data_IF_077359590633
#
_entry.id   IF_077359590633
#
_cell.length_a   1.000
_cell.length_b   1.000
_cell.length_c   1.000
_cell.angle_alpha   90.00
_cell.angle_beta   90.00
_cell.angle_gamma   90.00
#
_symmetry.space_group_name_H-M   'P 1'
#
loop_
_entity.id
_entity.type
_entity.pdbx_description
1 polymer ?
#
# COMPACT_ATOMS: atom_id res chain seq x y z
N UNK A 1 -72.32 73.30 -54.37
CA UNK A 1 -73.36 72.34 -54.14
C UNK A 1 -72.86 71.51 -53.13
N UNK A 2 -73.63 72.16 -51.44
CA UNK A 2 -73.40 71.55 -50.44
C UNK A 2 -73.28 70.10 -50.06
N UNK A 3 -74.20 69.40 -51.36
CA UNK A 3 -74.51 67.83 -50.93
C UNK A 3 -73.54 67.18 -51.15
N UNK A 4 -72.59 67.53 -52.47
CA UNK A 4 -71.19 66.80 -52.51
C UNK A 4 -70.29 66.85 -51.49
N UNK A 5 -70.17 68.38 -51.18
CA UNK A 5 -69.44 68.62 -50.19
C UNK A 5 -69.16 67.54 -49.05
N UNK A 6 -70.43 67.30 -48.72
CA UNK A 6 -70.61 66.39 -47.67
C UNK A 6 -70.31 64.84 -47.74
N UNK A 7 -70.43 64.56 -49.11
CA UNK A 7 -70.39 63.44 -49.21
C UNK A 7 -68.66 63.05 -49.96
N UNK A 8 -68.28 63.84 -50.68
CA UNK A 8 -66.65 64.26 -50.22
C UNK A 8 -65.97 64.05 -49.15
N UNK A 9 -66.45 65.08 -48.28
CA UNK A 9 -65.67 64.82 -45.94
C UNK A 9 -66.27 63.27 -46.07
N UNK A 10 -67.56 62.76 -46.29
CA UNK A 10 -67.44 61.63 -45.65
C UNK A 10 -66.69 60.23 -46.25
N UNK A 11 -66.08 60.67 -47.90
CA UNK A 11 -65.45 59.63 -48.28
C UNK A 11 -63.76 59.94 -47.46
N UNK A 12 -64.09 61.20 -47.45
CA UNK A 12 -62.36 61.43 -46.87
C UNK A 12 -62.20 60.61 -45.34
N UNK A 13 -63.22 60.59 -44.80
CA UNK A 13 -63.15 60.32 -43.28
C UNK A 13 -63.04 59.15 -43.35
N UNK A 14 -63.43 58.20 -43.96
CA UNK A 14 -63.75 56.66 -44.25
C UNK A 14 -61.90 56.46 -45.04
N UNK A 15 -61.32 56.85 -45.81
CA UNK A 15 -60.10 56.83 -46.13
C UNK A 15 -59.38 57.09 -45.04
N UNK A 16 -58.90 58.11 -44.05
CA UNK A 16 -58.73 58.33 -43.04
C UNK A 16 -58.98 57.29 -41.93
N UNK A 17 -59.97 56.77 -41.40
CA UNK A 17 -60.31 55.74 -40.81
C UNK A 17 -59.45 54.25 -41.15
N UNK A 18 -59.43 54.12 -42.37
CA UNK A 18 -58.73 52.72 -43.23
C UNK A 18 -57.03 53.10 -43.14
N UNK A 19 -56.77 54.49 -43.45
CA UNK A 19 -55.46 54.58 -43.14
C UNK A 19 -55.09 54.19 -42.06
N UNK A 20 -55.78 55.15 -40.50
CA UNK A 20 -55.47 55.04 -39.07
C UNK A 20 -55.68 53.61 -38.45
N UNK A 21 -56.55 52.62 -39.49
CA UNK A 21 -56.68 50.93 -39.33
C UNK A 21 -55.08 50.22 -39.91
N UNK A 22 -55.24 50.54 -41.10
CA UNK A 22 -53.63 50.12 -41.51
C UNK A 22 -52.18 50.39 -40.82
N UNK A 23 -52.22 51.74 -40.20
CA UNK A 23 -51.39 52.46 -39.33
C UNK A 23 -51.12 51.68 -38.10
N UNK A 24 -52.17 51.01 -37.34
CA UNK A 24 -52.26 50.37 -36.05
C UNK A 24 -52.12 49.47 -36.21
N UNK A 25 -52.11 48.42 -37.59
CA UNK A 25 -51.65 47.15 -37.77
C UNK A 25 -50.33 47.11 -38.22
N UNK A 26 -49.59 48.24 -39.06
CA UNK A 26 -48.46 48.20 -39.31
C UNK A 26 -47.50 48.34 -37.81
N UNK A 27 -48.08 49.09 -36.91
CA UNK A 27 -47.57 49.27 -35.83
C UNK A 27 -47.31 47.91 -34.73
N UNK A 28 -48.61 47.21 -34.87
CA UNK A 28 -48.75 45.70 -34.53
C UNK A 28 -47.78 44.98 -35.06
N UNK A 29 -47.62 44.73 -36.40
CA UNK A 29 -47.24 43.80 -36.98
C UNK A 29 -44.99 44.27 -36.68
N UNK A 30 -44.88 45.76 -36.53
CA UNK A 30 -43.76 46.01 -36.43
C UNK A 30 -43.16 45.48 -34.97
N UNK A 31 -44.10 45.63 -33.87
CA UNK A 31 -44.05 45.91 -32.19
C UNK A 31 -43.92 44.22 -32.37
N UNK A 32 -44.57 43.44 -33.17
CA UNK A 32 -43.97 41.52 -33.17
C UNK A 32 -42.97 40.92 -33.70
N UNK A 33 -42.74 41.63 -34.21
CA UNK A 33 -41.68 41.66 -35.50
C UNK A 33 -40.39 41.44 -34.53
N UNK A 34 -40.31 42.82 -34.25
CA UNK A 34 -39.03 43.56 -33.42
C UNK A 34 -38.94 43.20 -32.19
N UNK A 35 -40.21 42.11 -31.49
CA UNK A 35 -40.37 41.70 -29.97
C UNK A 35 -39.22 39.75 -30.43
N UNK A 36 -39.71 39.39 -31.81
CA UNK A 36 -39.34 38.09 -32.08
C UNK A 36 -37.70 38.08 -32.54
N UNK A 37 -37.10 38.93 -32.92
CA UNK A 37 -35.95 39.25 -33.38
C UNK A 37 -34.77 39.59 -32.18
N UNK A 38 -35.59 40.37 -31.28
CA UNK A 38 -34.73 40.67 -29.99
C UNK A 38 -35.06 39.54 -29.46
N UNK A 39 -35.82 38.53 -28.83
CA UNK A 39 -35.84 37.66 -28.99
C UNK A 39 -34.51 36.48 -28.55
N UNK A 40 -34.66 36.13 -29.80
CA UNK A 40 -33.63 35.84 -30.70
C UNK A 40 -32.32 36.32 -30.55
N UNK A 41 -31.73 37.42 -30.47
CA UNK A 41 -30.80 38.20 -30.30
C UNK A 41 -30.27 37.95 -29.29
N UNK A 42 -31.33 37.95 -28.47
CA UNK A 42 -30.76 38.41 -26.88
C UNK A 42 -29.80 36.92 -25.96
N UNK A 43 -31.08 35.72 -26.62
CA UNK A 43 -30.36 34.32 -26.25
C UNK A 43 -28.89 34.00 -27.18
N UNK A 44 -29.03 34.43 -28.54
CA UNK A 44 -27.75 34.19 -29.14
C UNK A 44 -26.42 34.80 -28.06
N UNK A 45 -26.44 36.27 -27.84
CA UNK A 45 -25.68 36.99 -27.10
C UNK A 45 -25.74 36.29 -25.59
N UNK A 46 -26.53 35.88 -24.86
CA UNK A 46 -26.71 34.97 -23.57
C UNK A 46 -25.67 33.99 -24.06
N UNK A 47 -25.46 32.96 -25.01
CA UNK A 47 -24.80 31.77 -25.07
C UNK A 47 -23.45 32.47 -25.32
N UNK A 48 -23.28 33.25 -26.48
CA UNK A 48 -21.60 33.91 -26.07
C UNK A 48 -21.01 33.88 -24.85
N UNK A 49 -21.81 34.85 -23.70
CA UNK A 49 -21.79 35.14 -22.94
C UNK A 49 -21.32 33.92 -21.42
N UNK A 50 -22.25 32.91 -22.13
CA UNK A 50 -21.93 31.26 -21.16
C UNK A 50 -20.54 30.93 -21.67
N UNK A 51 -20.67 30.65 -22.76
CA UNK A 51 -18.94 30.34 -23.48
C UNK A 51 -17.65 31.29 -23.05
N UNK A 52 -17.88 32.46 -22.96
CA UNK A 52 -16.81 33.42 -22.69
C UNK A 52 -16.69 33.15 -21.58
N UNK A 53 -17.50 32.80 -20.02
CA UNK A 53 -17.45 32.61 -18.81
C UNK A 53 -16.58 31.40 -18.56
N UNK A 54 -17.17 30.45 -19.35
CA UNK A 54 -17.05 28.59 -18.91
C UNK A 54 -14.54 29.35 -19.58
N UNK A 55 -14.53 30.11 -20.77
CA UNK A 55 -13.24 30.20 -21.03
C UNK A 55 -12.49 31.31 -20.27
N UNK A 56 -13.04 31.98 -19.57
CA UNK A 56 -12.26 32.92 -18.79
C UNK A 56 -11.94 32.28 -17.66
N UNK A 57 -13.02 30.93 -16.75
CA UNK A 57 -13.21 30.28 -15.48
C UNK A 57 -11.91 29.47 -15.98
N UNK A 58 -11.45 28.69 -17.23
CA UNK A 58 -10.64 28.27 -17.06
C UNK A 58 -9.10 28.78 -17.44
N UNK A 59 -8.94 30.08 -17.76
CA UNK A 59 -7.83 30.83 -18.16
C UNK A 59 -7.45 31.19 -16.69
N UNK A 60 -8.55 31.08 -15.71
CA UNK A 60 -8.18 31.88 -14.51
C UNK A 60 -7.55 31.00 -13.53
N UNK A 61 -5.98 31.26 -13.45
CA UNK A 61 -4.55 30.04 -13.11
C UNK A 61 -4.42 30.38 -11.71
N UNK A 62 -4.06 32.05 -11.27
CA UNK A 62 -4.03 32.50 -10.41
C UNK A 62 -4.98 33.57 -9.92
N UNK A 63 -5.58 33.84 -8.57
CA UNK A 63 -6.79 34.72 -7.86
C UNK A 63 -6.49 35.87 -8.49
N UNK A 64 -5.41 36.40 -8.98
CA UNK A 64 -5.30 38.07 -9.87
C UNK A 64 -5.99 37.56 -11.27
N UNK A 65 -5.69 36.99 -12.32
CA UNK A 65 -6.25 36.54 -13.38
C UNK A 65 -7.46 36.45 -13.43
N UNK A 66 -8.37 35.57 -12.10
CA UNK A 66 -9.86 35.56 -11.71
C UNK A 66 -10.61 36.64 -12.08
N UNK A 67 -9.99 37.80 -10.90
CA UNK A 67 -10.28 39.02 -10.70
C UNK A 67 -9.91 39.67 -11.94
N UNK A 68 -9.37 39.92 -12.86
CA UNK A 68 -9.34 40.62 -14.18
C UNK A 68 -10.45 40.12 -15.10
N UNK A 69 -10.32 38.62 -15.37
CA UNK A 69 -11.58 38.61 -16.36
C UNK A 69 -12.91 38.23 -15.81
N UNK A 70 -13.09 38.00 -14.16
CA UNK A 70 -14.36 38.34 -13.40
C UNK A 70 -14.86 40.15 -13.90
N UNK A 71 -13.73 40.95 -13.55
CA UNK A 71 -14.24 42.55 -14.44
C UNK A 71 -14.46 42.38 -16.03
N UNK A 72 -13.87 41.84 -16.97
CA UNK A 72 -13.84 41.31 -18.11
C UNK A 72 -15.30 40.83 -18.72
N UNK A 73 -15.87 39.89 -17.76
CA UNK A 73 -17.45 39.39 -17.75
C UNK A 73 -18.39 40.31 -17.01
N UNK A 74 -18.35 40.80 -15.76
CA UNK A 74 -18.97 41.84 -15.62
C UNK A 74 -19.42 42.95 -16.85
N UNK A 75 -18.23 43.47 -17.20
CA UNK A 75 -18.41 44.57 -18.59
C UNK A 75 -19.51 44.06 -19.46
N UNK A 76 -19.35 43.08 -19.78
CA UNK A 76 -20.23 41.85 -20.75
C UNK A 76 -21.36 42.42 -20.86
N UNK A 77 -21.27 41.51 -19.04
CA UNK A 77 -22.97 41.21 -18.79
C UNK A 77 -23.61 42.98 -18.67
N UNK A 78 -23.21 43.96 -18.41
CA UNK A 78 -23.59 45.45 -18.20
C UNK A 78 -23.98 45.71 -19.64
N UNK A 79 -22.99 45.58 -20.36
CA UNK A 79 -23.29 45.91 -21.99
C UNK A 79 -24.44 45.15 -22.40
N UNK A 80 -25.08 44.00 -21.80
CA UNK A 80 -26.25 42.82 -22.42
C UNK A 80 -27.66 43.98 -21.55
N UNK A 81 -27.18 44.15 -20.31
CA UNK A 81 -28.33 45.43 -19.57
C UNK A 81 -28.56 46.19 -20.13
N UNK A 82 -27.69 47.37 -20.74
CA UNK A 82 -28.02 48.38 -21.61
C UNK A 82 -28.50 48.26 -22.84
N UNK A 83 -28.15 47.30 -23.86
CA UNK A 83 -28.92 46.55 -24.54
C UNK A 83 -29.82 46.33 -24.84
N UNK A 84 -30.52 45.58 -23.63
CA UNK A 84 -32.02 45.18 -23.75
C UNK A 84 -32.98 46.03 -22.41
N UNK A 85 -32.18 46.92 -22.31
CA UNK A 85 -33.27 47.43 -21.09
C UNK A 85 -34.74 48.04 -21.48
N UNK A 86 -34.78 47.75 -22.40
CA UNK A 86 -36.44 48.69 -22.58
C UNK A 86 -37.24 46.89 -22.61
N UNK A 87 -36.79 45.75 -21.91
CA UNK A 87 -37.30 44.51 -21.91
C UNK A 87 -37.20 44.12 -20.69
N UNK A 88 -38.19 44.07 -19.38
CA UNK A 88 -38.50 43.42 -18.27
C UNK A 88 -38.32 42.38 -18.13
N UNK A 89 -38.34 41.39 -19.18
CA UNK A 89 -38.25 39.92 -19.33
C UNK A 89 -36.58 39.40 -19.05
N UNK A 90 -36.51 40.65 -20.03
CA UNK A 90 -34.54 39.89 -19.75
C UNK A 90 -33.92 40.36 -18.76
N UNK A 91 -34.05 41.53 -18.27
CA UNK A 91 -33.60 42.48 -17.27
C UNK A 91 -33.68 41.58 -16.06
N UNK A 92 -34.63 40.56 -15.59
CA UNK A 92 -34.29 39.60 -14.51
C UNK A 92 -33.35 38.55 -14.57
N UNK A 93 -33.63 38.11 -16.36
CA UNK A 93 -32.54 36.74 -16.72
C UNK A 93 -31.09 37.37 -16.34
N UNK A 94 -30.94 38.75 -16.91
CA UNK A 94 -29.33 39.37 -16.99
C UNK A 94 -29.03 39.19 -15.86
N UNK A 95 -30.14 40.22 -14.53
CA UNK A 95 -29.87 39.79 -13.08
C UNK A 95 -29.43 38.67 -12.51
N UNK A 96 -29.98 37.43 -13.16
CA UNK A 96 -29.57 35.95 -12.20
C UNK A 96 -28.27 35.80 -12.99
N UNK A 97 -28.23 35.89 -14.04
CA UNK A 97 -26.58 35.75 -15.07
C UNK A 97 -25.76 36.43 -14.18
N UNK A 98 -26.11 37.54 -13.56
CA UNK A 98 -24.68 38.31 -12.79
C UNK A 98 -24.64 37.79 -11.73
N UNK A 99 -25.60 37.26 -11.26
CA UNK A 99 -25.71 36.83 -9.76
C UNK A 99 -24.57 35.19 -9.69
N UNK A 100 -25.03 34.50 -11.08
CA UNK A 100 -24.46 33.24 -11.19
C UNK A 100 -22.60 33.41 -11.74
N UNK A 101 -21.99 34.84 -12.53
CA UNK A 101 -20.80 35.00 -12.54
C UNK A 101 -20.37 35.34 -11.17
N UNK A 102 -20.93 36.21 -10.54
CA UNK A 102 -20.20 36.21 -9.10
C UNK A 102 -20.15 35.18 -8.33
N UNK A 103 -21.04 34.39 -8.52
CA UNK A 103 -20.93 33.00 -7.30
C UNK A 103 -19.97 32.25 -8.10
N UNK A 104 -19.48 31.92 -9.58
CA UNK A 104 -18.31 31.23 -10.15
C UNK A 104 -17.38 31.42 -10.08
N UNK A 105 -16.92 33.01 -10.08
CA UNK A 105 -15.58 33.40 -10.48
C UNK A 105 -15.46 33.51 -8.64
N UNK A 106 -16.05 33.85 -7.95
CA UNK A 106 -15.46 33.79 -6.47
C UNK A 106 -15.15 32.30 -6.08
N UNK A 107 -16.27 31.54 -6.30
CA UNK A 107 -15.87 30.23 -6.06
C UNK A 107 -14.33 30.04 -6.37
N UNK A 108 -14.04 30.09 -7.26
CA UNK A 108 -13.18 30.40 -8.56
C UNK A 108 -11.82 30.26 -8.04
N UNK A 109 -11.99 31.58 -7.57
CA UNK A 109 -11.13 32.37 -6.52
C UNK A 109 -10.36 31.83 -5.24
N UNK A 110 -11.42 31.88 -4.70
CA UNK A 110 -11.41 30.64 -3.06
C UNK A 110 -11.30 29.40 -3.17
N UNK A 111 -11.71 28.95 -4.21
CA UNK A 111 -10.40 27.52 -4.36
C UNK A 111 -8.98 27.48 -5.06
N UNK A 112 -8.50 28.39 -5.72
CA UNK A 112 -7.05 28.54 -5.85
C UNK A 112 -6.58 29.83 -5.17
N UNK A 113 -7.19 30.06 -3.92
CA UNK A 113 -6.53 30.51 -2.65
C UNK A 113 -6.29 29.26 -1.60
N UNK A 114 -6.94 28.97 -1.40
CA UNK A 114 -7.36 27.56 -0.70
C UNK A 114 -6.01 26.42 -1.16
N UNK A 115 -5.57 26.25 -2.90
CA UNK A 115 -4.90 25.79 -3.14
C UNK A 115 -3.58 26.19 -2.73
N UNK A 116 -3.26 27.46 -3.23
CA UNK A 116 -2.17 28.24 -3.02
C UNK A 116 -1.64 28.16 -1.41
N UNK A 117 -2.23 28.72 -0.70
CA UNK A 117 -2.53 28.06 0.79
C UNK A 117 -1.87 27.07 1.42
N UNK A 118 -2.19 25.99 0.69
CA UNK A 118 -2.19 23.95 1.57
C UNK A 118 -0.95 24.02 0.75
N UNK A 119 -0.53 24.61 -0.86
CA UNK A 119 0.94 24.42 -1.03
C UNK A 119 1.56 25.27 -0.74
N UNK A 120 1.60 26.61 0.18
CA UNK A 120 2.46 27.44 0.83
C UNK A 120 2.68 26.55 2.18
N UNK A 121 2.17 25.93 2.98
CA UNK A 121 2.00 25.46 4.13
C UNK A 121 3.15 23.99 3.90
N UNK A 122 2.45 23.29 2.97
CA UNK A 122 3.44 22.25 2.58
C UNK A 122 4.89 22.77 2.39
N UNK A 123 5.37 23.71 1.76
CA UNK A 123 6.59 24.09 1.76
C UNK A 123 7.14 24.55 3.22
N UNK A 124 6.37 25.08 3.70
CA UNK A 124 6.78 25.75 5.29
C UNK A 124 7.11 24.53 6.57
N UNK A 125 6.37 23.39 6.27
CA UNK A 125 6.53 22.41 7.24
C UNK A 125 7.85 21.43 6.49
N UNK A 126 7.76 21.39 5.03
CA UNK A 126 9.31 21.01 4.92
C UNK A 126 10.10 21.72 5.23
N UNK A 127 10.21 23.05 5.00
CA UNK A 127 11.56 23.91 5.75
C UNK A 127 11.71 23.54 7.04
N UNK A 128 10.64 23.57 7.87
CA UNK A 128 11.09 23.40 9.21
C UNK A 128 11.60 21.98 9.58
N UNK A 129 10.95 20.78 8.94
CA UNK A 129 11.86 19.72 9.21
C UNK A 129 13.50 19.68 8.79
N UNK A 130 13.69 20.30 7.65
CA UNK A 130 14.86 20.30 7.57
C UNK A 130 15.84 21.31 8.19
N UNK A 131 15.00 22.66 8.67
CA UNK A 131 16.41 23.56 9.47
C UNK A 131 16.01 22.73 11.16
N UNK A 132 15.14 21.10 11.42
CA UNK A 132 15.76 20.83 13.22
C UNK A 132 16.73 19.76 13.12
N UNK A 133 17.05 19.26 11.39
CA UNK A 133 18.06 18.90 11.26
C UNK A 133 19.58 19.23 11.15
N UNK A 134 19.56 20.95 10.63
CA UNK A 134 20.43 21.76 10.34
C UNK A 134 20.90 21.95 11.78
N UNK A 135 19.69 22.27 12.85
CA UNK A 135 19.98 22.67 14.31
C UNK A 135 21.00 21.78 15.28
N UNK A 136 20.66 20.50 15.09
CA UNK A 136 20.97 19.15 14.95
C UNK A 136 22.33 18.84 14.98
N UNK A 137 22.75 19.18 14.04
CA UNK A 137 24.09 19.19 12.86
C UNK A 137 25.13 20.26 13.13
N UNK A 138 24.71 21.76 13.65
CA UNK A 138 25.24 22.66 13.81
C UNK A 138 25.73 22.36 15.33
N UNK A 139 25.14 22.61 16.04
CA UNK A 139 25.04 21.82 18.03
C UNK A 139 26.54 20.84 17.50
N UNK A 140 26.65 19.86 16.53
CA UNK A 140 27.74 19.03 16.79
C UNK A 140 28.55 19.57 16.67
N UNK A 141 29.49 20.56 15.88
CA UNK A 141 30.66 21.14 15.70
C UNK A 141 31.20 21.84 16.74
N UNK A 142 32.85 21.63 16.53
CA UNK A 142 33.25 21.62 17.87
C UNK A 142 34.09 23.39 17.59
N UNK A 143 33.93 24.11 16.86
CA UNK A 143 34.87 25.04 16.59
C UNK A 143 33.78 26.49 15.45
N UNK A 144 34.07 27.11 15.50
CA UNK A 144 33.65 28.36 14.42
C UNK A 144 33.26 28.19 13.41
N UNK A 145 34.36 28.01 12.53
CA UNK A 145 34.80 28.45 10.87
C UNK A 145 33.56 26.68 10.91
N UNK A 146 33.95 25.66 11.03
CA UNK A 146 33.03 24.65 10.76
C UNK A 146 31.84 25.29 10.83
N UNK A 147 30.94 25.76 11.79
CA UNK A 147 29.25 26.25 11.92
C UNK A 147 29.27 27.36 10.40
N UNK A 148 30.25 28.58 10.32
CA UNK A 148 30.21 29.07 9.03
C UNK A 148 30.28 28.66 8.09
N UNK A 149 31.24 27.37 7.51
CA UNK A 149 31.30 26.33 6.55
C UNK A 149 30.82 25.75 5.85
N UNK A 150 29.23 24.85 7.38
CA UNK A 150 28.19 24.43 7.32
C UNK A 150 27.34 25.45 6.42
N UNK A 151 26.86 26.67 7.48
CA UNK A 151 25.79 27.38 7.11
C UNK A 151 26.24 27.97 5.25
N UNK A 152 27.16 27.89 5.01
CA UNK A 152 27.74 28.96 3.79
C UNK A 152 27.71 27.39 2.74
N UNK A 153 27.90 26.41 2.35
CA UNK A 153 28.11 25.52 1.60
C UNK A 153 27.10 24.32 1.68
N UNK A 154 26.49 24.01 3.12
CA UNK A 154 25.86 22.87 3.00
C UNK A 154 24.51 22.34 2.15
N UNK A 155 24.87 21.27 1.61
CA UNK A 155 23.02 21.01 0.73
C UNK A 155 21.66 21.66 1.74
N UNK A 156 21.66 21.16 2.80
CA UNK A 156 20.50 21.09 3.99
C UNK A 156 20.16 22.70 3.92
N UNK A 157 21.24 23.40 4.12
CA UNK A 157 21.25 24.81 4.26
C UNK A 157 20.70 25.54 3.36
N UNK A 158 21.24 25.18 1.85
CA UNK A 158 20.50 25.48 0.55
C UNK A 158 19.19 25.38 0.07
N UNK A 159 19.10 24.08 0.59
CA UNK A 159 17.11 23.97 0.66
C UNK A 159 16.60 25.19 1.04
N UNK A 160 17.06 24.76 2.20
CA UNK A 160 15.72 25.93 2.99
C UNK A 160 15.55 27.50 2.60
N UNK A 161 17.13 27.70 2.22
CA UNK A 161 16.62 29.09 1.00
C UNK A 161 16.08 29.08 -0.06
N UNK A 162 16.49 28.44 -0.63
CA UNK A 162 15.25 27.64 -1.87
C UNK A 162 14.05 27.84 -1.71
N UNK A 163 13.95 27.00 -0.55
CA UNK A 163 12.30 26.58 0.13
C UNK A 163 11.90 28.07 0.27
N UNK A 164 12.38 28.78 0.44
CA UNK A 164 12.04 30.67 1.43
C UNK A 164 11.43 31.13 -0.42
N UNK A 165 13.13 31.24 -1.45
CA UNK A 165 12.72 31.91 -2.47
C UNK A 165 11.38 31.35 -2.88
N UNK A 166 11.22 30.05 -3.01
CA UNK A 166 9.79 29.62 -3.73
C UNK A 166 8.59 30.26 -2.98
N UNK A 167 8.99 30.30 -1.39
CA UNK A 167 7.49 30.91 -0.84
C UNK A 167 7.23 32.35 -1.00
N UNK A 168 8.65 32.89 -1.33
CA UNK A 168 8.17 34.29 -2.01
C UNK A 168 7.65 34.60 -3.35
N UNK A 169 8.13 33.62 -4.57
CA UNK A 169 7.46 33.48 -5.78
C UNK A 169 5.95 33.08 -5.69
N UNK A 170 5.55 32.27 -4.71
CA UNK A 170 4.24 32.03 -4.39
C UNK A 170 3.35 33.43 -3.92
N UNK A 171 4.04 34.29 -3.46
CA UNK A 171 3.57 35.11 -2.41
C UNK A 171 2.78 35.36 -0.94
N UNK A 172 3.90 33.99 -0.52
CA UNK A 172 3.98 34.09 1.00
C UNK A 172 4.79 34.63 1.68
N UNK A 173 5.20 35.57 1.65
CA UNK A 173 6.79 36.50 2.03
C UNK A 173 6.46 36.20 3.88
N UNK A 174 5.65 36.23 4.31
CA UNK A 174 5.76 35.75 5.60
C UNK A 174 6.01 34.79 6.17
N UNK A 175 5.41 33.46 5.60
CA UNK A 175 6.42 32.23 6.23
C UNK A 175 7.75 31.80 5.39
N UNK A 176 8.11 32.84 4.15
CA UNK A 176 9.47 33.13 3.85
C UNK A 176 10.42 33.47 4.99
N UNK A 177 9.97 35.00 5.08
CA UNK A 177 10.92 35.49 6.16
C UNK A 177 11.08 34.25 7.53
N UNK A 178 9.63 33.92 7.68
CA UNK A 178 9.63 32.87 8.87
C UNK A 178 10.55 31.94 8.87
N UNK A 179 11.06 30.98 8.13
CA UNK A 179 11.87 29.84 7.54
C UNK A 179 13.27 30.84 7.12
N UNK A 180 13.83 32.11 7.17
CA UNK A 180 15.15 32.84 6.91
C UNK A 180 15.46 32.91 8.08
N UNK A 181 14.61 33.92 9.13
CA UNK A 181 14.50 34.17 10.26
C UNK A 181 15.20 33.04 11.43
N UNK A 182 14.62 31.66 11.05
CA UNK A 182 14.78 30.50 12.10
C UNK A 182 15.97 29.99 11.45
N UNK A 183 16.55 30.02 10.03
CA UNK A 183 17.81 30.05 9.35
C UNK A 183 18.95 30.55 10.73
N UNK A 184 18.46 31.80 10.37
CA UNK A 184 19.31 32.88 11.13
C UNK A 184 19.74 32.52 12.94
N UNK A 185 18.86 31.88 13.40
CA UNK A 185 18.77 31.72 14.44
C UNK A 185 18.88 30.46 15.64
N UNK A 186 18.92 29.53 13.92
CA UNK A 186 19.75 28.13 14.40
C UNK A 186 21.50 28.64 13.97
N UNK A 187 21.81 29.46 13.20
CA UNK A 187 23.19 29.78 13.17
C UNK A 187 23.60 30.39 14.92
N UNK A 188 22.72 31.24 14.91
CA UNK A 188 23.27 32.14 16.38
C UNK A 188 23.18 31.47 17.51
N UNK A 189 22.10 30.25 17.57
CA UNK A 189 22.49 29.20 18.84
C UNK A 189 23.23 28.49 18.71
N UNK A 190 23.80 28.31 17.34
CA UNK A 190 25.12 27.30 17.28
C UNK A 190 26.24 27.69 18.07
N UNK A 191 25.93 29.08 17.15
CA UNK A 191 27.57 30.03 18.06
C UNK A 191 27.34 30.27 19.67
N UNK A 192 26.38 30.24 20.03
CA UNK A 192 26.01 30.64 21.61
C UNK A 192 26.69 29.64 22.38
N UNK A 193 25.92 28.45 21.79
CA UNK A 193 25.88 26.47 22.82
C UNK A 193 27.40 26.47 22.46
N UNK A 194 28.31 26.58 21.48
CA UNK A 194 29.71 26.68 21.54
C UNK A 194 30.28 27.19 22.27
N UNK A 195 29.80 28.52 22.22
CA UNK A 195 30.57 29.21 23.38
C UNK A 195 30.70 28.83 25.32
N UNK A 196 29.17 28.63 25.07
CA UNK A 196 28.86 28.03 26.30
C UNK A 196 29.51 26.90 26.80
N UNK A 197 29.90 26.01 25.93
CA UNK A 197 30.99 24.60 25.80
C UNK A 197 31.78 24.85 25.65
N UNK A 198 32.81 25.69 25.44
CA UNK A 198 34.15 26.31 25.77
C UNK A 198 34.41 27.11 27.05
N UNK A 199 33.42 27.42 27.40
CA UNK A 199 33.54 28.49 28.65
C UNK A 199 33.51 27.06 29.80
N UNK A 200 32.81 25.95 29.54
CA UNK A 200 32.14 25.18 30.47
C UNK A 200 33.40 23.84 30.65
N UNK A 201 34.34 23.45 29.42
CA UNK A 201 35.12 22.08 29.54
C UNK A 201 36.31 22.91 29.70
N UNK A 202 37.12 22.60 30.07
CA UNK A 202 38.87 22.79 29.93
C UNK A 202 39.68 22.30 29.08
N UNK A 203 40.01 22.68 27.92
CA UNK A 203 40.69 21.91 26.38
C UNK A 203 39.70 21.00 25.84
N UNK A 204 38.60 21.17 25.92
CA UNK A 204 37.76 20.56 25.06
C UNK A 204 37.91 18.97 25.56
N UNK A 205 38.35 18.75 26.53
CA UNK A 205 37.84 17.45 27.44
C UNK A 205 36.83 17.19 28.05
N UNK A 206 36.36 15.97 28.06
CA UNK A 206 34.99 16.35 28.89
C UNK A 206 35.53 16.32 30.56
N UNK A 207 35.64 17.48 30.60
CA UNK A 207 35.94 18.32 31.70
C UNK A 207 36.15 19.30 32.40
N UNK A 208 34.88 19.32 33.52
CA UNK A 208 34.25 20.45 33.93
C UNK A 208 35.28 21.15 34.91
N UNK A 209 35.59 22.26 35.02
CA UNK A 209 36.21 23.18 36.26
C UNK A 209 35.05 24.19 36.96
N UNK A 210 35.70 23.70 38.06
CA UNK A 210 34.83 24.31 38.95
C UNK A 210 35.71 24.96 39.90
N UNK A 211 36.18 26.51 39.93
CA UNK A 211 37.27 27.19 40.04
C UNK A 211 38.47 25.97 40.32
N UNK A 212 39.32 25.54 40.83
CA UNK A 212 40.86 24.64 40.96
C UNK A 212 40.13 23.23 40.64
N UNK A 213 39.22 22.69 40.87
CA UNK A 213 38.84 21.10 40.86
C UNK A 213 38.41 21.16 39.35
N UNK A 214 38.65 19.71 38.88
CA UNK A 214 38.98 18.73 37.51
C UNK A 214 37.95 17.77 37.77
N UNK A 215 36.52 17.76 36.74
CA UNK A 215 36.35 16.84 37.02
C UNK A 215 35.58 16.13 35.69
N UNK A 216 35.72 14.79 35.26
CA UNK A 216 35.52 14.33 34.22
C UNK A 216 33.91 13.77 34.30
N UNK A 217 33.45 13.83 33.12
CA UNK A 217 31.72 13.56 33.22
C UNK A 217 31.92 12.78 32.10
N UNK A 218 31.05 12.10 32.03
CA UNK A 218 30.85 11.30 31.03
C UNK A 218 29.35 11.56 30.22
N UNK A 219 29.90 11.70 29.19
CA UNK A 219 28.77 12.01 28.21
C UNK A 219 28.18 10.55 27.62
N UNK A 220 28.35 9.57 28.09
CA UNK A 220 27.18 8.86 27.50
C UNK A 220 25.80 8.77 28.00
N UNK A 221 24.75 8.78 27.09
CA UNK A 221 23.35 8.74 27.87
C UNK A 221 23.15 7.52 28.81
N UNK A 222 22.84 7.69 29.68
CA UNK A 222 22.31 7.16 30.98
C UNK A 222 20.92 6.30 30.24
N UNK A 223 21.74 5.03 29.92
CA UNK A 223 20.83 3.99 29.31
C UNK A 223 20.42 2.22 29.84
N UNK A 224 19.72 1.65 29.80
CA UNK A 224 19.27 0.21 30.22
C UNK A 224 19.76 -0.70 29.32
N UNK A 225 20.37 -1.44 28.78
CA UNK A 225 20.61 -2.47 28.27
C UNK A 225 21.10 -3.76 29.13
N UNK A 226 20.77 -5.21 27.87
CA UNK A 226 20.95 -5.98 28.56
C UNK A 226 22.59 -7.22 27.62
N UNK A 227 23.21 -6.90 28.30
CA UNK A 227 24.18 -7.57 28.11
C UNK A 227 24.66 -9.34 28.15
N UNK A 228 25.42 -9.47 27.54
CA UNK A 228 25.94 -11.27 27.68
C UNK A 228 27.20 -11.36 28.62
N UNK A 229 27.43 -12.04 29.59
CA UNK A 229 28.91 -12.16 30.01
C UNK A 229 28.89 -13.57 30.50
N UNK A 230 29.67 -14.37 30.46
CA UNK A 230 30.26 -15.66 30.84
C UNK A 230 28.58 -16.68 30.71
N UNK A 231 27.94 -16.90 29.63
CA UNK A 231 26.83 -17.54 29.33
C UNK A 231 25.28 -16.99 30.27
N UNK A 232 25.40 -15.76 30.98
CA UNK A 232 24.24 -15.50 31.75
C UNK A 232 24.41 -13.57 31.23
N UNK A 233 22.68 -13.50 31.64
CA UNK A 233 22.57 -11.93 30.96
C UNK A 233 22.32 -11.41 31.75
N UNK A 234 22.66 -10.18 31.63
CA UNK A 234 23.46 -8.99 32.89
C UNK A 234 22.60 -7.85 32.21
N UNK A 235 21.45 -7.17 33.32
CA UNK A 235 20.70 -5.64 32.95
C UNK A 235 22.30 -4.84 33.53
N UNK A 236 22.58 -3.93 32.41
CA UNK A 236 23.99 -2.81 32.63
C UNK A 236 23.50 -1.36 32.53
N UNK A 237 22.79 -0.25 33.33
CA UNK A 237 23.07 0.67 33.30
C UNK A 237 24.52 1.73 32.38
N UNK A 238 24.48 2.12 31.17
CA UNK A 238 25.48 2.46 30.17
C UNK A 238 25.55 3.87 31.03
N UNK A 239 27.03 3.64 31.17
CA UNK A 239 27.72 5.08 31.56
C UNK A 239 28.10 4.66 32.88
N UNK A 240 27.53 3.75 34.21
CA UNK A 240 27.85 3.55 35.17
C UNK A 240 28.54 2.06 35.25
N UNK A 241 28.94 1.69 36.52
CA UNK A 241 29.60 0.20 37.26
C UNK A 241 28.58 -0.60 37.77
N UNK A 242 27.24 -0.33 37.11
CA UNK A 242 26.11 -1.19 37.43
C UNK A 242 25.78 -2.54 36.71
N UNK A 243 25.82 -3.81 36.95
CA UNK A 243 25.08 -4.72 36.60
C UNK A 243 24.55 -5.36 37.63
N UNK A 244 23.17 -6.06 37.18
CA UNK A 244 22.20 -6.98 37.79
C UNK A 244 22.36 -8.15 37.12
N UNK A 245 22.57 -9.36 37.11
CA UNK A 245 21.92 -10.88 36.64
C UNK A 245 20.41 -10.57 36.54
N UNK A 246 20.35 -10.69 35.28
CA UNK A 246 18.58 -11.46 34.58
C UNK A 246 18.54 -12.90 35.31
N UNK A 247 17.46 -12.86 36.31
CA UNK A 247 17.10 -14.30 37.26
C UNK A 247 15.69 -14.65 36.62
N UNK A 248 15.36 -14.25 34.96
CA UNK A 248 14.46 -14.94 34.10
C UNK A 248 14.40 -16.49 33.73
N UNK A 249 13.89 -17.64 33.97
CA UNK A 249 13.98 -18.87 33.67
C UNK A 249 13.76 -18.97 31.76
N UNK A 250 12.72 -18.23 31.57
CA UNK A 250 11.93 -18.70 30.36
C UNK A 250 12.80 -17.70 28.81
N UNK A 251 14.17 -16.77 29.70
CA UNK A 251 15.14 -15.92 28.58
C UNK A 251 15.73 -16.86 28.62
N UNK A 252 16.10 -17.92 29.44
CA UNK A 252 17.61 -18.80 29.50
C UNK A 252 17.46 -19.99 28.49
N UNK A 253 15.56 -20.36 28.50
CA UNK A 253 15.05 -21.86 27.35
C UNK A 253 15.54 -20.82 26.01
N UNK A 254 15.47 -20.10 26.24
CA UNK A 254 16.02 -19.33 23.91
C UNK A 254 17.34 -19.17 23.97
N UNK A 255 18.58 -19.83 24.64
CA UNK A 255 19.46 -19.59 24.94
C UNK A 255 20.34 -19.58 23.19
N UNK A 256 19.21 -20.58 22.69
CA UNK A 256 19.84 -20.78 21.20
C UNK A 256 19.79 -19.46 19.91
N UNK A 257 19.29 -18.79 20.01
CA UNK A 257 18.70 -17.37 19.53
C UNK A 257 19.29 -16.02 19.84
N UNK A 258 20.21 -16.64 21.20
CA UNK A 258 20.73 -14.91 21.57
C UNK A 258 21.81 -14.35 20.70
N UNK A 259 22.20 -15.07 19.94
CA UNK A 259 22.95 -14.87 18.90
C UNK A 259 22.99 -14.24 17.79
N UNK A 260 21.28 -14.91 17.55
CA UNK A 260 20.69 -14.62 16.27
C UNK A 260 20.47 -13.03 15.97
N UNK A 261 20.74 -12.05 15.45
CA UNK A 261 21.05 -10.66 15.03
C UNK A 261 19.81 -10.40 14.27
N UNK A 262 19.40 -11.20 13.62
CA UNK A 262 18.03 -11.53 11.89
C UNK A 262 17.68 -12.32 12.44
N UNK A 263 16.00 -11.67 11.95
CA UNK A 263 15.13 -13.36 12.07
C UNK A 263 15.52 -14.31 11.29
N UNK A 264 16.03 -13.36 9.94
CA UNK A 264 15.97 -14.05 8.48
C UNK A 264 16.83 -14.72 8.45
N UNK A 265 18.28 -14.78 9.61
CA UNK A 265 19.54 -15.44 9.04
C UNK A 265 20.21 -15.91 10.43
N UNK A 266 20.82 -17.51 10.43
CA UNK A 266 21.54 -17.98 11.66
C UNK A 266 22.75 -18.53 10.67
N UNK A 267 23.39 -19.30 11.30
CA UNK A 267 24.90 -20.53 11.46
C UNK A 267 24.47 -21.39 10.53
N UNK A 268 23.02 -21.65 10.35
CA UNK A 268 22.49 -22.94 9.74
C UNK A 268 21.64 -22.07 8.55
N UNK A 269 21.15 -21.17 8.18
CA UNK A 269 20.07 -20.75 7.18
C UNK A 269 20.43 -19.53 7.10
N UNK A 270 20.50 -19.10 5.56
CA UNK A 270 21.23 -17.63 5.24
C UNK A 270 19.80 -17.18 4.88
N UNK A 271 19.81 -15.94 4.62
CA UNK A 271 18.34 -15.20 4.09
C UNK A 271 17.79 -15.22 3.38
N UNK A 272 17.96 -15.81 1.98
CA UNK A 272 17.71 -16.34 0.96
C UNK A 272 17.25 -17.30 0.88
N UNK A 273 17.30 -18.39 1.59
CA UNK A 273 17.14 -19.90 2.08
C UNK A 273 15.59 -19.48 2.66
N UNK A 274 15.40 -18.47 3.90
CA UNK A 274 14.60 -18.24 4.39
C UNK A 274 13.83 -17.65 3.64
N UNK A 275 13.73 -16.30 2.76
CA UNK A 275 12.66 -15.80 1.61
C UNK A 275 12.02 -16.74 0.88
N UNK A 276 13.20 -17.23 0.33
CA UNK A 276 12.74 -18.83 -0.17
C UNK A 276 11.40 -19.04 -0.08
N UNK A 277 11.68 -19.83 1.48
CA UNK A 277 11.11 -21.03 2.41
C UNK A 277 9.53 -20.11 2.71
N UNK A 278 9.76 -18.70 2.84
CA UNK A 278 8.64 -17.55 2.87
C UNK A 278 7.77 -17.61 1.78
N UNK A 279 8.39 -17.47 0.26
CA UNK A 279 7.67 -17.69 -0.94
C UNK A 279 7.21 -18.88 -1.45
N UNK A 280 7.52 -20.13 -0.58
CA UNK A 280 6.91 -21.34 -1.09
C UNK A 280 5.91 -21.54 -0.31
N UNK A 281 6.04 -20.96 1.10
CA UNK A 281 4.59 -20.91 2.65
C UNK A 281 3.26 -20.49 1.56
N UNK A 282 3.76 -19.62 1.06
CA UNK A 282 3.09 -18.27 0.15
C UNK A 282 2.60 -18.92 -1.27
N UNK A 283 3.41 -19.97 -1.85
CA UNK A 283 2.83 -20.59 -3.05
C UNK A 283 1.42 -21.19 -2.92
N UNK A 284 1.31 -21.96 -1.00
CA UNK A 284 0.48 -22.65 -1.07
C UNK A 284 -0.78 -22.62 -0.88
N UNK A 285 -1.00 -21.13 -0.70
CA UNK A 285 -2.37 -20.05 -0.46
C UNK A 285 -2.97 -19.76 -1.71
N UNK A 286 -2.19 -19.49 -3.00
CA UNK A 286 -2.92 -19.02 -4.09
C UNK A 286 -2.87 -20.05 -5.33
N UNK A 287 -4.15 -20.38 -5.74
CA UNK A 287 -3.73 -20.76 -7.46
C UNK A 287 -3.39 -19.87 -8.27
N UNK A 288 -2.21 -21.25 -9.35
CA UNK A 288 -2.10 -20.27 -10.09
C UNK A 288 -2.50 -19.87 -11.34
N UNK A 289 -2.37 -18.49 -11.67
CA UNK A 289 -0.90 -17.73 -12.10
C UNK A 289 -0.82 -17.24 -10.39
N UNK A 290 0.53 -17.36 -9.62
CA UNK A 290 0.49 -16.28 -9.11
C UNK A 290 2.17 -16.47 -9.04
N UNK A 291 2.40 -14.70 -9.24
CA UNK A 291 3.65 -14.26 -9.73
C UNK A 291 4.62 -13.74 -8.22
N UNK A 292 5.31 -15.01 -7.85
CA UNK A 292 5.91 -14.94 -6.78
C UNK A 292 7.10 -13.90 -6.79
N UNK A 293 7.57 -13.84 -8.29
CA UNK A 293 8.62 -12.08 -8.00
C UNK A 293 8.16 -11.25 -7.55
N UNK A 294 6.74 -10.53 -7.69
CA UNK A 294 6.51 -9.63 -7.26
C UNK A 294 6.03 -9.70 -5.49
N UNK A 295 5.97 -10.93 -5.00
CA UNK A 295 6.24 -11.41 -3.44
C UNK A 295 7.63 -11.17 -3.19
N UNK A 296 8.87 -11.87 -3.80
CA UNK A 296 10.24 -11.60 -3.27
C UNK A 296 10.55 -10.16 -3.36
N UNK A 297 10.02 -9.16 -4.11
CA UNK A 297 10.38 -8.20 -4.72
C UNK A 297 9.80 -7.23 -3.43
N UNK A 298 8.26 -7.61 -3.00
CA UNK A 298 7.57 -6.49 -1.74
C UNK A 298 8.54 -7.14 -0.77
N UNK A 299 8.44 -8.22 -0.42
CA UNK A 299 9.41 -8.50 1.12
C UNK A 299 10.69 -8.04 0.96
N UNK A 300 11.65 -8.10 0.06
CA UNK A 300 13.02 -7.79 0.46
C UNK A 300 12.73 -6.15 0.68
N UNK A 301 11.96 -5.18 0.01
CA UNK A 301 11.64 -3.69 -0.04
C UNK A 301 11.14 -3.52 1.63
N UNK A 302 10.16 -4.31 1.63
CA UNK A 302 9.50 -3.75 3.26
C UNK A 302 9.49 -4.07 4.61
N UNK A 303 9.98 -5.24 4.15
CA UNK A 303 10.67 -6.68 5.85
C UNK A 303 12.35 -5.61 5.95
N UNK A 304 12.26 -4.69 6.36
CA UNK A 304 13.55 -3.95 7.14
C UNK A 304 14.37 -4.56 8.09
N UNK A 305 13.76 -5.65 8.97
CA UNK A 305 13.85 -6.22 9.86
C UNK A 305 14.66 -7.07 9.88
N UNK A 306 14.15 -8.27 8.36
CA UNK A 306 15.26 -9.21 7.54
C UNK A 306 16.21 -8.25 6.92
N UNK A 307 16.70 -7.35 7.09
CA UNK A 307 17.94 -6.66 6.72
C UNK A 307 18.47 -7.64 5.12
N UNK A 308 17.24 -7.74 4.15
CA UNK A 308 17.41 -8.34 2.68
C UNK A 308 18.37 -6.94 2.06
N UNK A 309 19.44 -7.61 1.41
CA UNK A 309 19.66 -6.51 0.00
C UNK A 309 19.21 -7.09 -1.80
N UNK A 310 18.43 -6.33 -1.91
CA UNK A 310 17.80 -6.20 -3.57
C UNK A 310 18.74 -6.55 -3.77
N UNK A 311 18.76 -7.56 -5.15
CA UNK A 311 19.41 -7.84 -6.37
C UNK A 311 20.21 -8.86 -5.65
N UNK A 312 20.77 -9.20 -4.92
CA UNK A 312 20.99 -10.39 -4.09
C UNK A 312 20.06 -11.57 -3.17
N UNK A 313 19.71 -11.10 -2.48
CA UNK A 313 19.18 -11.86 -1.62
C UNK A 313 17.38 -12.49 -2.36
N UNK A 314 17.56 -11.57 -3.43
CA UNK A 314 15.99 -11.72 -3.68
C UNK A 314 16.10 -12.91 -5.28
N UNK A 315 16.94 -12.52 -5.52
CA UNK A 315 17.75 -13.51 -6.98
C UNK A 315 17.87 -14.82 -6.62
N UNK A 316 18.67 -15.13 -5.37
CA UNK A 316 19.23 -15.84 -4.46
C UNK A 316 17.79 -16.80 -4.25
N UNK A 317 17.23 -16.27 -3.29
CA UNK A 317 15.55 -16.59 -3.15
C UNK A 317 14.75 -17.14 -4.31
N UNK A 318 14.90 -16.68 -5.51
CA UNK A 318 13.88 -17.00 -6.77
C UNK A 318 14.66 -18.47 -6.98
N UNK A 319 15.82 -18.05 -7.31
CA UNK A 319 16.59 -19.61 -7.34
C UNK A 319 16.16 -20.96 -6.79
N UNK A 320 16.27 -20.82 -5.57
CA UNK A 320 15.90 -21.50 -4.74
C UNK A 320 14.21 -21.83 -4.44
N UNK A 321 13.99 -21.09 -4.82
CA UNK A 321 12.30 -21.06 -4.83
C UNK A 321 11.83 -21.91 -5.97
N UNK A 322 12.62 -21.74 -6.92
CA UNK A 322 12.62 -22.66 -8.86
C UNK A 322 12.68 -23.86 -8.76
N UNK A 323 14.15 -24.20 -7.82
CA UNK A 323 14.32 -25.43 -7.73
C UNK A 323 13.73 -26.37 -6.45
N UNK A 324 13.01 -25.44 -5.49
CA UNK A 324 12.14 -26.86 -4.70
C UNK A 324 10.76 -27.06 -5.74
N UNK A 325 10.19 -25.49 -6.52
CA UNK A 325 8.83 -25.89 -6.82
C UNK A 325 9.33 -27.45 -8.02
N UNK A 326 10.26 -27.28 -8.50
CA UNK A 326 10.81 -28.23 -10.27
C UNK A 326 10.72 -29.77 -9.10
N UNK A 327 11.80 -29.57 -7.69
CA UNK A 327 11.22 -30.73 -7.23
C UNK A 327 10.24 -31.37 -6.99
N UNK A 328 9.49 -30.83 -6.08
CA UNK A 328 7.68 -30.76 -5.58
C UNK A 328 7.00 -31.12 -7.13
N UNK A 329 6.93 -30.40 -8.05
CA UNK A 329 6.38 -30.93 -9.36
C UNK A 329 7.14 -32.39 -9.57
N UNK A 330 8.17 -32.69 -9.54
CA UNK A 330 8.68 -33.79 -10.10
C UNK A 330 8.45 -35.17 -9.58
N UNK A 331 8.53 -34.51 -7.82
CA UNK A 331 8.10 -35.85 -6.89
C UNK A 331 6.68 -36.45 -6.78
N UNK A 332 5.78 -34.98 -6.96
CA UNK A 332 4.16 -35.74 -7.25
C UNK A 332 3.88 -35.99 -5.64
N UNK A 333 3.37 -37.08 -5.17
CA UNK A 333 2.90 -37.56 -4.43
C UNK A 333 4.05 -38.35 -3.68
N UNK A 334 5.26 -38.38 -3.88
CA UNK A 334 6.35 -38.89 -3.40
C UNK A 334 6.97 -37.71 -2.36
N UNK A 335 6.31 -36.21 -2.36
CA UNK A 335 6.12 -35.15 -1.39
C UNK A 335 6.33 -35.78 -0.14
N UNK A 336 5.12 -36.73 0.20
CA UNK A 336 4.83 -36.68 1.46
C UNK A 336 5.98 -37.87 1.80
N UNK A 337 6.45 -37.81 3.19
CA UNK A 337 7.43 -38.18 4.32
C UNK A 337 7.24 -39.38 4.00
N UNK A 338 8.08 -40.46 4.29
CA UNK A 338 7.99 -41.89 4.28
C UNK A 338 7.31 -42.50 5.40
N UNK A 339 7.16 -41.89 6.15
CA UNK A 339 6.68 -41.96 7.71
C UNK A 339 4.94 -41.88 7.39
N UNK A 340 4.44 -40.63 6.78
CA UNK A 340 2.94 -40.81 6.52
C UNK A 340 2.32 -41.72 5.35
N UNK A 341 3.68 -42.05 4.25
CA UNK A 341 2.99 -42.65 3.46
C UNK A 341 2.78 -44.14 3.74
N UNK A 342 3.81 -44.80 5.23
CA UNK A 342 3.65 -45.85 5.13
C UNK A 342 2.35 -45.81 6.82
N UNK A 343 2.04 -44.94 7.33
CA UNK A 343 1.14 -44.77 8.07
C UNK A 343 -0.36 -44.91 7.14
N UNK A 344 -0.19 -44.49 6.22
CA UNK A 344 -1.47 -44.75 5.30
C UNK A 344 -1.74 -45.57 4.60
N UNK A 345 -0.55 -46.55 3.90
CA UNK A 345 -0.89 -48.05 3.74
C UNK A 345 -1.01 -48.74 5.08
N UNK A 346 -1.01 -48.97 5.92
CA UNK A 346 -1.10 -49.36 6.86
C UNK A 346 -3.14 -49.44 7.37
N UNK A 347 -3.24 -48.50 7.40
CA UNK A 347 -4.38 -47.92 7.54
C UNK A 347 -5.49 -48.16 6.48
N UNK A 348 -5.07 -47.96 5.53
CA UNK A 348 -5.80 -47.98 4.24
C UNK A 348 -5.91 -49.74 3.73
N UNK A 349 -5.02 -50.27 4.28
CA UNK A 349 -4.88 -52.20 4.23
C UNK A 349 -5.64 -52.57 5.51
N UNK A 350 -5.32 -52.07 6.54
CA UNK A 350 -5.77 -52.25 7.74
C UNK A 350 -7.73 -52.15 7.92
N UNK A 351 -8.31 -50.76 6.94
CA UNK A 351 -9.79 -51.16 6.88
C UNK A 351 -10.23 -52.26 6.07
N UNK A 352 -11.72 -52.52 6.77
CA UNK A 352 -12.16 -53.66 5.87
C UNK A 352 -12.62 -53.33 4.58
N UNK A 353 -12.37 -54.28 3.68
CA UNK A 353 -13.07 -54.49 1.92
C UNK A 353 -14.41 -53.60 1.94
N UNK A 354 -15.42 -53.42 2.27
CA UNK A 354 -16.64 -52.41 2.49
C UNK A 354 -16.25 -51.42 2.40
N UNK A 355 -15.72 -50.81 3.18
CA UNK A 355 -15.22 -49.44 4.19
C UNK A 355 -14.09 -49.00 3.25
N UNK A 356 -13.08 -49.72 2.93
CA UNK A 356 -12.24 -49.22 1.62
C UNK A 356 -12.82 -49.10 0.42
N UNK A 357 -13.45 -49.74 0.08
CA UNK A 357 -14.34 -49.57 -1.39
C UNK A 357 -14.98 -48.44 -1.16
N UNK A 358 -16.09 -48.09 -0.18
CA UNK A 358 -16.73 -46.91 0.12
C UNK A 358 -16.19 -45.36 -0.45
N UNK A 359 -14.71 -45.76 0.48
CA UNK A 359 -14.24 -44.73 0.37
C UNK A 359 -13.39 -44.18 -0.41
N UNK A 360 -13.12 -45.13 -1.58
CA UNK A 360 -12.34 -45.13 -2.45
C UNK A 360 -13.05 -44.19 -3.70
N UNK A 361 -14.50 -44.56 -3.73
CA UNK A 361 -15.71 -43.91 -4.39
C UNK A 361 -15.56 -42.58 -3.94
N UNK A 362 -16.04 -41.94 -2.75
CA UNK A 362 -16.13 -40.97 -2.33
C UNK A 362 -14.85 -40.16 -2.56
N UNK A 363 -13.49 -40.29 -2.69
CA UNK A 363 -12.31 -39.91 -2.99
C UNK A 363 -12.36 -39.63 -4.29
N UNK A 364 -12.69 -40.19 -5.50
CA UNK A 364 -13.18 -40.47 -6.90
C UNK A 364 -13.98 -39.42 -7.42
N UNK A 365 -15.22 -39.19 -6.32
CA UNK A 365 -16.52 -38.38 -6.75
C UNK A 365 -16.16 -36.94 -6.39
N UNK A 366 -15.01 -37.26 -5.10
CA UNK A 366 -14.79 -35.25 -4.86
C UNK A 366 -13.60 -34.74 -5.65
N UNK A 367 -12.91 -35.65 -6.01
CA UNK A 367 -11.52 -35.43 -6.78
C UNK A 367 -12.59 -34.82 -7.97
N UNK A 368 -13.51 -35.75 -8.55
CA UNK A 368 -14.12 -35.47 -9.89
C UNK A 368 -15.08 -33.61 -9.84
N UNK A 369 -15.22 -33.60 -8.58
CA UNK A 369 -16.40 -32.08 -8.14
C UNK A 369 -15.04 -31.25 -8.08
N UNK A 370 -13.76 -31.38 -7.13
CA UNK A 370 -12.80 -30.35 -7.48
C UNK A 370 -12.41 -29.93 -8.37
N UNK A 371 -11.76 -31.19 -9.32
CA UNK A 371 -11.59 -30.46 -11.32
C UNK A 371 -12.68 -29.80 -11.78
N UNK A 372 -13.64 -30.12 -11.78
CA UNK A 372 -15.12 -29.54 -12.30
C UNK A 372 -15.22 -28.61 -11.72
N UNK A 373 -15.20 -28.14 -10.54
CA UNK A 373 -15.15 -26.86 -9.56
C UNK A 373 -13.84 -26.33 -8.63
N UNK A 374 -12.54 -25.73 -9.28
CA UNK A 374 -11.65 -25.73 -8.38
C UNK A 374 -12.19 -25.06 -7.02
N UNK A 375 -13.15 -23.97 -7.13
CA UNK A 375 -12.96 -23.03 -6.49
C UNK A 375 -14.32 -24.09 -4.61
N UNK A 376 -14.46 -24.96 -4.60
CA UNK A 376 -15.84 -25.50 -4.22
C UNK A 376 -14.81 -26.23 -3.05
N UNK A 377 -15.59 -26.02 -1.43
CA UNK A 377 -15.22 -26.63 -0.71
C UNK A 377 -15.68 -27.76 0.01
N UNK A 378 -16.54 -28.05 -1.39
CA UNK A 378 -17.72 -29.27 -1.20
C UNK A 378 -17.10 -30.60 -1.05
N UNK A 379 -15.44 -31.10 -1.35
CA UNK A 379 -15.50 -31.64 -0.81
C UNK A 379 -13.99 -32.26 0.36
N UNK A 380 -13.98 -31.32 0.83
CA UNK A 380 -13.44 -31.07 2.40
C UNK A 380 -13.51 -32.13 3.46
N UNK A 381 -15.42 -32.85 3.12
CA UNK A 381 -15.68 -33.70 3.90
C UNK A 381 -15.07 -35.27 4.15
N UNK A 382 -14.53 -35.40 2.79
CA UNK A 382 -13.64 -36.99 2.75
C UNK A 382 -12.00 -36.82 3.42
N UNK A 383 -11.58 -35.38 3.16
CA UNK A 383 -10.97 -35.83 3.74
C UNK A 383 -10.62 -35.13 5.70
N UNK A 384 -11.85 -35.15 5.93
CA UNK A 384 -12.40 -35.14 7.71
C UNK A 384 -13.04 -36.59 8.21
N UNK A 385 -13.32 -37.08 6.91
CA UNK A 385 -13.65 -38.75 7.09
C UNK A 385 -12.47 -39.77 7.32
N UNK A 386 -11.48 -39.27 6.55
CA UNK A 386 -10.36 -40.01 6.41
C UNK A 386 -8.89 -39.83 7.50
N UNK A 387 -9.13 -38.81 8.06
CA UNK A 387 -8.29 -38.20 9.27
C UNK A 387 -9.43 -38.94 10.89
N UNK A 388 -11.02 -38.94 10.86
CA UNK A 388 -11.55 -39.41 12.17
C UNK A 388 -11.21 -40.83 11.81
N UNK A 389 -11.53 -41.70 10.91
CA UNK A 389 -11.67 -42.91 10.39
C UNK A 389 -9.66 -43.50 10.75
N UNK A 390 -8.58 -42.56 10.99
CA UNK A 390 -7.56 -42.77 11.16
C UNK A 390 -7.27 -42.73 12.38
N UNK A 391 -7.83 -41.42 12.95
CA UNK A 391 -7.78 -41.62 14.89
C UNK A 391 -8.34 -42.78 15.20
N UNK A 392 -9.46 -43.34 14.87
CA UNK A 392 -10.35 -44.48 15.03
C UNK A 392 -9.01 -45.85 15.34
N UNK A 393 -8.32 -45.87 14.37
CA UNK A 393 -7.47 -46.78 13.64
C UNK A 393 -6.46 -46.96 15.25
N UNK A 394 -6.29 -48.40 15.26
CA UNK A 394 -5.23 -48.57 16.19
C UNK A 394 -3.92 -49.28 15.56
N UNK A 395 -3.13 -48.25 14.78
CA UNK A 395 -2.19 -48.43 13.89
C UNK A 395 -1.14 -48.14 15.04
N UNK A 396 0.14 -49.14 15.38
CA UNK A 396 1.18 -49.04 16.05
C UNK A 396 2.21 -48.49 14.88
N UNK A 397 2.53 -47.09 14.72
CA UNK A 397 3.53 -47.26 13.98
C UNK A 397 4.16 -45.20 14.16
N UNK A 398 5.28 -44.90 13.84
CA UNK A 398 5.54 -43.62 14.22
C UNK A 398 4.56 -42.44 14.00
N UNK A 399 4.68 -41.54 15.22
CA UNK A 399 3.32 -40.57 15.05
C UNK A 399 3.59 -39.53 13.95
N UNK A 400 2.30 -39.60 13.07
CA UNK A 400 1.94 -38.85 12.26
C UNK A 400 0.77 -38.01 12.30
N UNK A 401 0.54 -36.56 11.61
CA UNK A 401 -0.55 -36.07 12.13
C UNK A 401 -1.78 -36.46 10.78
N UNK A 402 -2.68 -36.87 11.45
CA UNK A 402 -4.41 -37.44 10.51
C UNK A 402 -4.11 -36.25 9.54
N UNK A 403 -4.07 -35.25 9.65
CA UNK A 403 -4.64 -34.10 8.34
C UNK A 403 -3.83 -34.58 7.13
N UNK A 404 -2.45 -35.25 7.44
CA UNK A 404 -1.44 -35.47 6.41
C UNK A 404 -1.83 -36.87 5.84
N UNK A 405 -2.07 -37.61 6.57
CA UNK A 405 -2.55 -39.16 6.01
C UNK A 405 -3.53 -39.13 5.35
N UNK A 406 -4.64 -37.90 5.57
CA UNK A 406 -5.33 -38.15 4.96
C UNK A 406 -5.70 -37.29 3.73
N UNK A 407 -4.56 -36.12 3.79
CA UNK A 407 -4.12 -35.51 2.84
C UNK A 407 -3.60 -36.21 1.18
N UNK A 408 -2.62 -37.39 2.14
CA UNK A 408 -1.47 -38.01 0.93
C UNK A 408 -2.77 -39.29 0.74
N UNK A 409 -3.58 -39.90 1.13
CA UNK A 409 -4.56 -41.00 0.88
C UNK A 409 -4.99 -40.37 -0.24
N UNK A 410 -5.78 -39.13 0.01
CA UNK A 410 -6.91 -38.15 -1.13
C UNK A 410 -6.32 -38.10 -2.33
N UNK A 411 -4.65 -37.54 -2.38
CA UNK A 411 -4.03 -37.60 -3.23
C UNK A 411 -3.44 -38.44 -3.72
N UNK A 412 -2.93 -39.46 -3.33
CA UNK A 412 -3.00 -41.19 -4.10
C UNK A 412 -3.99 -41.64 -4.81
N UNK A 413 -5.37 -41.75 -4.43
CA UNK A 413 -6.23 -42.37 -4.54
C UNK A 413 -7.03 -41.86 -5.59
N UNK A 414 -6.86 -40.48 -6.01
CA UNK A 414 -7.90 -39.72 -6.21
C UNK A 414 -7.71 -39.95 -7.85
N UNK A 415 -6.31 -40.48 -8.15
CA UNK A 415 -5.77 -40.50 -10.07
C UNK A 415 -5.77 -42.24 -10.21
N UNK A 416 -5.36 -43.27 -9.34
CA UNK A 416 -5.05 -44.72 -9.40
C UNK A 416 -5.43 -45.15 -8.43
N UNK A 417 -5.82 -46.86 -8.39
CA UNK A 417 -6.59 -47.27 -7.41
C UNK A 417 -4.98 -48.33 -6.92
N UNK A 418 -3.64 -48.45 -7.41
CA UNK A 418 -2.39 -48.18 -7.53
C UNK A 418 -1.47 -47.40 -6.58
N UNK A 419 -0.96 -47.92 -4.98
CA UNK A 419 -0.02 -47.11 -4.82
C UNK A 419 0.97 -46.90 -5.37
N UNK A 420 1.74 -45.69 -5.50
CA UNK A 420 2.74 -44.93 -5.96
C UNK A 420 3.73 -45.54 -5.38
N UNK A 421 4.85 -46.11 -5.77
CA UNK A 421 6.36 -46.89 -5.25
C UNK A 421 7.25 -46.39 -5.63
N UNK A 422 8.49 -45.89 -5.00
CA UNK A 422 9.72 -44.94 -5.49
C UNK A 422 10.79 -46.20 -6.28
N UNK A 423 11.82 -45.84 -7.13
CA UNK A 423 12.71 -46.25 -7.62
C UNK A 423 13.50 -47.36 -6.72
N UNK A 424 13.68 -47.01 -5.25
CA UNK A 424 14.16 -47.01 -4.34
C UNK A 424 13.47 -48.57 -3.98
N UNK A 425 12.29 -48.16 -3.34
CA UNK A 425 11.67 -49.07 -2.82
C UNK A 425 11.37 -50.42 -3.12
N UNK A 426 11.26 -50.42 -4.70
CA UNK A 426 11.68 -50.88 -6.03
C UNK A 426 12.89 -52.35 -5.81
N UNK A 427 14.06 -51.46 -5.42
CA UNK A 427 14.97 -52.00 -5.50
C UNK A 427 15.36 -52.61 -4.16
N UNK A 428 14.78 -52.41 -2.84
CA UNK A 428 14.98 -52.58 -1.60
C UNK A 428 14.20 -54.14 -1.62
N UNK A 429 13.11 -54.01 -2.05
CA UNK A 429 11.90 -55.40 -2.37
C UNK A 429 12.34 -56.40 -3.41
N UNK A 430 13.49 -55.78 -4.54
CA UNK A 430 13.99 -56.77 -5.17
C UNK A 430 15.42 -57.28 -4.14
N UNK A 431 16.23 -56.88 -3.89
CA UNK A 431 17.21 -57.39 -3.02
C UNK A 431 16.76 -58.10 -1.59
N UNK A 432 15.70 -57.55 -0.83
CA UNK A 432 15.08 -58.41 -0.10
C UNK A 432 14.41 -59.99 -0.25
N UNK A 433 14.27 -60.18 -1.06
CA UNK A 433 13.27 -61.33 -2.60
C UNK A 433 14.48 -61.77 -2.65
N UNK A 434 15.94 -61.66 -3.15
CA UNK A 434 17.14 -62.24 -3.20
C UNK A 434 17.31 -62.90 -2.31
N UNK A 435 17.32 -62.15 -0.94
CA UNK A 435 17.70 -62.70 0.42
C UNK A 435 17.34 -63.42 0.87
N UNK A 436 16.21 -63.59 0.93
CA UNK A 436 15.15 -64.70 1.29
C UNK A 436 15.31 -65.97 -0.05
N UNK A 437 15.66 -65.81 -0.95
CA UNK A 437 15.95 -66.67 -1.70
C UNK A 437 16.74 -67.44 -1.16
N UNK A 438 18.37 -66.61 -1.12
CA UNK A 438 19.78 -67.34 -0.53
C UNK A 438 19.73 -68.07 0.48
N UNK A 439 19.17 -67.81 1.33
CA UNK A 439 18.58 -68.25 2.83
C UNK A 439 17.80 -69.60 3.54
N UNK A 440 16.56 -69.56 2.29
CA UNK A 440 15.57 -70.11 1.91
C UNK A 440 14.69 -69.75 2.73
N UNK A 441 14.30 -68.58 3.46
CA UNK A 441 13.24 -68.33 3.95
C UNK A 441 11.70 -68.05 3.18
N UNK A 442 12.00 -67.78 1.87
CA UNK A 442 10.87 -67.49 1.32
C UNK A 442 9.89 -67.63 1.92
N UNK A 443 9.53 -69.09 2.05
CA UNK A 443 7.92 -70.12 2.50
C UNK A 443 7.57 -69.93 3.72
N UNK A 444 8.64 -69.67 4.76
CA UNK A 444 8.18 -69.16 6.58
C UNK A 444 7.58 -67.34 6.16
N UNK A 445 8.59 -66.94 5.62
CA UNK A 445 8.13 -65.54 5.30
C UNK A 445 6.69 -65.60 4.69
N UNK A 446 6.08 -66.14 3.49
CA UNK A 446 4.88 -66.07 2.83
C UNK A 446 3.86 -66.48 3.96
N UNK A 447 4.49 -67.71 5.05
CA UNK A 447 3.63 -68.23 5.38
C UNK A 447 3.28 -67.44 6.69
N UNK A 448 4.20 -66.23 7.41
CA UNK A 448 3.84 -65.51 8.28
C UNK A 448 3.15 -64.30 7.61
N UNK A 449 3.45 -63.98 6.82
CA UNK A 449 2.57 -62.35 6.02
C UNK A 449 1.51 -62.73 5.81
N UNK A 450 0.70 -64.62 5.09
CA UNK A 450 -0.29 -64.86 4.98
C UNK A 450 -1.33 -65.29 6.33
N UNK A 451 -0.79 -65.07 7.48
CA UNK A 451 -1.08 -65.54 8.61
C UNK A 451 -2.49 -64.92 8.92
N UNK A 452 -3.68 -65.08 9.22
CA UNK A 452 -4.81 -64.37 8.91
C UNK A 452 -5.31 -64.21 10.70
N UNK A 453 -4.40 -64.65 11.82
CA UNK A 453 -4.72 -63.88 13.54
C UNK A 453 -3.89 -63.05 13.36
N UNK A 454 -3.23 -62.21 12.78
CA UNK A 454 -2.25 -61.11 12.72
C UNK A 454 -3.12 -60.08 12.21
N UNK A 455 -3.47 -59.40 12.37
CA UNK A 455 -3.75 -57.54 12.22
C UNK A 455 -2.99 -57.58 10.39
N UNK A 456 -2.83 -56.16 10.30
CA UNK A 456 -1.98 -55.90 8.98
C UNK A 456 -1.04 -54.99 9.53
N UNK A 457 -0.78 -54.29 10.42
CA UNK A 457 0.32 -53.83 11.47
C UNK A 457 1.02 -54.93 11.84
N UNK A 458 0.64 -56.33 12.21
CA UNK A 458 1.07 -57.64 12.77
C UNK A 458 2.31 -58.27 11.83
N UNK A 459 1.41 -57.88 10.47
CA UNK A 459 2.19 -58.81 9.67
C UNK A 459 3.70 -58.28 8.66
N UNK A 460 3.23 -56.88 8.93
CA UNK A 460 4.36 -55.84 8.09
C UNK A 460 5.26 -55.41 9.15
#
# INVERSE_FOLDING_TARGET
>A
DTTQTTRIVGKISLIFASLNEVKAELVRITSALRSQELTGQFYAQLTLLDQSIVNFLDLSTTPEKCEEYFTKVSIQVEELESKFADFDEFIVKIADKRDEVIKAFNGKKEMLVAQLNKRTTALEQIGSRVLKNIENKAQSFNNRENIYAFFSTDLMVDKVRNLAIELKDLGDVAKAENLENLLKVAQETALRNLKDKADLFVDGQNIIALGNYKFTVNKQVLDLTIIRKNESLFYHLIGTSFYKQVTNDSVYQHRSIWEQELISENTEVYRSEYLAYQTYLESLQHNEPWNYETFLNDRTERDYGAAYLKGVHDKDAAAIYQGLKKIQSELGILQFSPAIRVAAQLFWFGLDEAVRNKLQQLITAAYSIQESFPQSKRARFVGEELSSQFLQSKISYEPVEASDVAHYIYMELSSSKNFTCSKQAIHLKKEFDEYLLTQRKTALFLQEISNTTFDTAERF
#
